data_IF_558268796000
#
_entry.id   IF_558268796000
#
_cell.length_a   1.000
_cell.length_b   1.000
_cell.length_c   1.000
_cell.angle_alpha   90.00
_cell.angle_beta   90.00
_cell.angle_gamma   90.00
#
_symmetry.space_group_name_H-M   'P 1'
#
loop_
_entity.id
_entity.type
_entity.pdbx_description
1 polymer ?
#
# COMPACT_ATOMS: atom_id res chain seq x y z
N UNK A 1 -85.66 -13.98 39.38
CA UNK A 1 -85.98 -12.63 38.27
C UNK A 1 -84.52 -12.80 37.90
N UNK A 2 -83.85 -13.13 36.86
CA UNK A 2 -83.51 -12.86 35.47
C UNK A 2 -82.67 -11.65 35.58
N UNK A 3 -81.47 -11.69 34.95
CA UNK A 3 -80.48 -10.77 33.96
C UNK A 3 -80.41 -10.03 34.50
N UNK A 4 -78.84 -9.38 34.64
CA UNK A 4 -78.46 -8.99 33.43
C UNK A 4 -76.38 -8.42 33.69
N UNK A 5 -75.41 -8.95 33.12
CA UNK A 5 -74.28 -8.77 32.96
C UNK A 5 -74.60 -7.40 31.93
N UNK A 6 -73.69 -6.31 31.96
CA UNK A 6 -73.27 -5.01 31.23
C UNK A 6 -72.25 -4.38 31.88
N UNK A 7 -70.70 -4.80 31.08
CA UNK A 7 -69.61 -4.13 31.38
C UNK A 7 -69.28 -2.80 31.05
N UNK A 8 -67.89 -2.62 31.35
CA UNK A 8 -67.77 -1.11 30.59
C UNK A 8 -66.19 -1.36 30.59
N UNK A 9 -65.99 -0.97 29.54
CA UNK A 9 -64.76 -0.22 28.67
C UNK A 9 -63.19 -0.55 28.80
N UNK A 10 -62.64 -1.37 28.12
CA UNK A 10 -61.78 -1.26 27.63
C UNK A 10 -60.73 -0.01 27.45
N UNK A 11 -59.57 0.07 28.38
CA UNK A 11 -58.59 1.27 28.41
C UNK A 11 -57.73 1.50 27.43
N UNK A 12 -57.97 1.96 26.36
CA UNK A 12 -57.02 1.87 25.50
C UNK A 12 -55.58 2.83 25.71
N UNK A 13 -54.63 2.26 26.22
CA UNK A 13 -53.58 3.21 26.27
C UNK A 13 -52.56 3.12 25.22
N UNK A 14 -53.20 4.01 24.53
CA UNK A 14 -52.25 5.00 23.60
C UNK A 14 -51.18 5.36 23.63
N UNK A 15 -49.79 4.61 23.70
CA UNK A 15 -48.39 4.15 23.79
C UNK A 15 -48.13 5.65 22.21
N UNK A 16 -48.05 6.43 22.61
CA UNK A 16 -47.24 7.43 21.13
C UNK A 16 -46.18 7.64 21.57
N UNK A 17 -45.52 6.22 20.90
CA UNK A 17 -43.74 6.20 20.62
C UNK A 17 -43.07 7.57 20.02
N UNK A 18 -42.78 8.49 20.82
CA UNK A 18 -41.96 9.54 19.58
C UNK A 18 -40.79 9.11 18.71
N UNK A 19 -41.17 8.50 18.52
CA UNK A 19 -39.86 7.85 17.41
C UNK A 19 -39.16 8.90 17.05
N UNK A 20 -37.96 9.27 17.76
CA UNK A 20 -36.81 9.99 17.58
C UNK A 20 -36.21 9.79 16.48
N UNK A 21 -36.59 9.45 15.15
CA UNK A 21 -35.47 9.70 13.99
C UNK A 21 -35.11 10.67 13.51
N UNK A 22 -33.55 10.79 14.49
CA UNK A 22 -32.22 11.42 14.00
C UNK A 22 -32.33 10.63 12.73
N UNK A 23 -31.69 11.52 11.46
CA UNK A 23 -31.20 11.01 10.28
C UNK A 23 -29.63 10.94 10.98
N UNK A 24 -28.93 10.07 11.51
CA UNK A 24 -27.76 10.39 11.66
C UNK A 24 -27.66 10.52 9.68
N UNK A 25 -27.18 11.66 9.53
CA UNK A 25 -26.72 11.74 7.84
C UNK A 25 -25.00 11.53 8.25
N UNK A 26 -25.05 10.46 7.51
CA UNK A 26 -23.59 9.46 7.63
C UNK A 26 -23.03 10.61 6.55
N UNK A 27 -21.81 11.16 6.82
CA UNK A 27 -21.25 12.41 5.97
C UNK A 27 -20.78 11.31 5.05
N UNK A 28 -20.63 11.60 3.68
CA UNK A 28 -20.15 9.91 2.46
C UNK A 28 -18.57 10.46 2.98
N UNK A 29 -17.99 8.77 3.33
CA UNK A 29 -16.64 9.10 3.20
C UNK A 29 -15.92 9.64 2.16
N UNK A 30 -14.76 10.52 2.27
CA UNK A 30 -14.13 10.94 1.17
C UNK A 30 -13.63 9.65 0.17
N UNK A 31 -13.27 9.88 -1.00
CA UNK A 31 -13.00 9.52 -1.94
C UNK A 31 -11.77 10.09 -2.46
N UNK A 32 -11.14 9.45 -3.39
CA UNK A 32 -10.14 10.48 -4.59
C UNK A 32 -10.75 11.00 -5.65
N UNK A 33 -11.80 11.33 -5.50
CA UNK A 33 -12.49 12.06 -6.53
C UNK A 33 -13.09 13.37 -5.58
N UNK A 34 -12.88 13.35 -4.02
CA UNK A 34 -12.71 14.54 -3.41
C UNK A 34 -11.79 15.38 -3.70
N UNK A 35 -10.47 15.00 -3.96
CA UNK A 35 -9.34 15.17 -4.00
C UNK A 35 -8.65 15.68 -5.47
N UNK A 36 -8.27 17.39 -5.51
CA UNK A 36 -8.18 17.98 -6.70
C UNK A 36 -6.87 17.02 -7.48
N UNK A 37 -5.88 16.76 -6.38
CA UNK A 37 -4.84 16.31 -7.12
C UNK A 37 -4.61 14.33 -7.10
N UNK A 38 -5.52 14.29 -7.17
CA UNK A 38 -5.85 12.76 -7.82
C UNK A 38 -6.88 12.64 -8.83
N UNK A 39 -7.75 13.69 -8.97
CA UNK A 39 -8.38 13.91 -10.41
C UNK A 39 -7.88 12.78 -11.96
N UNK A 40 -6.23 13.22 -12.29
CA UNK A 40 -5.64 12.97 -13.04
C UNK A 40 -4.67 11.38 -13.20
N UNK A 41 -5.22 10.90 -12.02
CA UNK A 41 -4.76 9.76 -11.70
C UNK A 41 -5.28 8.25 -12.56
N UNK A 42 -4.63 7.18 -13.07
CA UNK A 42 -6.06 6.18 -12.99
C UNK A 42 -6.86 5.51 -12.12
N UNK A 43 -7.45 4.55 -12.87
CA UNK A 43 -8.74 3.95 -12.16
C UNK A 43 -8.23 2.59 -11.59
N UNK A 44 -7.19 2.35 -11.86
CA UNK A 44 -6.44 1.04 -10.94
C UNK A 44 -5.92 1.84 -9.77
N UNK A 45 -5.29 2.41 -9.78
CA UNK A 45 -4.56 3.79 -9.33
C UNK A 45 -5.23 4.31 -8.12
N UNK A 46 -6.13 5.22 -8.81
CA UNK A 46 -7.32 6.04 -7.48
C UNK A 46 -7.59 4.59 -6.67
N UNK A 47 -8.53 3.46 -7.14
CA UNK A 47 -8.86 2.29 -6.52
C UNK A 47 -8.00 1.68 -5.28
N UNK A 48 -6.88 2.17 -5.36
CA UNK A 48 -6.00 2.11 -4.26
C UNK A 48 -5.80 2.91 -2.87
N UNK A 49 -5.90 4.08 -3.99
CA UNK A 49 -5.76 5.20 -3.09
C UNK A 49 -7.75 5.11 -1.98
N UNK A 50 -8.74 5.17 -2.57
CA UNK A 50 -9.77 4.79 -2.46
C UNK A 50 -9.91 3.72 -1.19
N UNK A 51 -9.56 2.48 -1.13
CA UNK A 51 -9.51 1.27 -0.38
C UNK A 51 -8.63 2.00 1.16
N UNK A 52 -7.69 2.87 1.06
CA UNK A 52 -6.99 2.89 1.87
C UNK A 52 -7.65 4.08 2.96
N UNK A 53 -8.47 5.16 2.42
CA UNK A 53 -9.24 5.96 2.47
C UNK A 53 -10.49 5.56 3.14
N UNK A 54 -10.97 4.50 2.83
CA UNK A 54 -12.19 3.76 3.40
C UNK A 54 -12.07 2.90 4.61
N UNK A 55 -10.34 2.82 4.06
CA UNK A 55 -9.71 2.09 5.82
C UNK A 55 -9.39 2.90 6.73
N UNK A 56 -9.79 3.93 6.90
CA UNK A 56 -8.89 5.32 7.56
C UNK A 56 -7.42 5.34 7.45
N UNK A 57 -6.81 4.83 6.61
CA UNK A 57 -5.62 4.52 6.96
C UNK A 57 -5.50 5.62 6.76
N UNK A 58 -5.30 6.67 5.69
CA UNK A 58 -5.26 7.65 5.03
C UNK A 58 -6.23 8.92 5.14
N UNK A 59 -5.75 9.94 4.96
CA UNK A 59 -6.65 11.21 4.84
C UNK A 59 -6.28 12.24 3.92
N UNK A 60 -7.23 13.32 3.49
CA UNK A 60 -6.24 14.47 2.92
C UNK A 60 -5.77 15.41 3.82
N UNK A 61 -4.77 16.16 3.24
CA UNK A 61 -3.84 17.21 4.08
C UNK A 61 -4.57 18.42 4.55
N UNK A 62 -5.88 18.62 3.41
CA UNK A 62 -6.28 19.65 3.92
C UNK A 62 -8.34 19.15 3.12
N UNK A 63 -9.15 19.97 2.55
CA UNK A 63 -10.49 19.77 2.14
C UNK A 63 -10.28 18.87 1.01
N UNK A 64 -9.55 19.67 0.37
CA UNK A 64 -9.37 19.33 -1.20
C UNK A 64 -7.92 18.80 -1.73
N UNK A 65 -7.33 18.91 -0.70
CA UNK A 65 -5.97 18.42 -1.50
C UNK A 65 -5.52 16.97 -0.77
N UNK A 66 -4.93 15.62 -1.03
CA UNK A 66 -4.01 14.58 -0.89
C UNK A 66 -2.97 15.07 -0.20
N UNK A 67 -2.34 16.11 -0.82
CA UNK A 67 -0.67 16.12 -1.20
C UNK A 67 0.21 15.27 -1.54
N UNK A 68 -0.27 14.66 -2.81
CA UNK A 68 0.39 13.32 -3.12
C UNK A 68 2.22 13.12 -3.26
N UNK A 69 2.74 14.71 -3.65
CA UNK A 69 3.83 14.98 -3.72
C UNK A 69 4.34 15.20 -2.28
N UNK A 70 3.73 15.54 -1.51
CA UNK A 70 4.51 15.73 -0.02
C UNK A 70 5.78 14.70 0.44
N UNK A 71 6.58 15.44 0.71
CA UNK A 71 7.16 14.51 1.78
C UNK A 71 6.53 14.30 3.34
N UNK A 72 6.28 12.88 3.84
CA UNK A 72 5.21 12.24 5.29
C UNK A 72 6.71 12.42 6.12
N UNK A 73 6.20 12.75 7.28
CA UNK A 73 7.14 12.59 8.56
C UNK A 73 6.81 11.33 9.11
N UNK A 74 8.30 10.32 9.66
CA UNK A 74 8.02 9.34 10.85
C UNK A 74 6.57 9.57 11.75
N UNK A 75 6.15 9.95 12.11
CA UNK A 75 4.81 10.20 12.95
C UNK A 75 3.79 9.52 12.15
N UNK A 76 3.38 10.23 10.68
CA UNK A 76 2.56 9.74 9.86
C UNK A 76 2.99 8.28 9.59
N UNK A 77 4.08 8.53 8.98
CA UNK A 77 4.45 6.71 8.62
C UNK A 77 4.22 5.42 9.97
N UNK A 78 4.58 5.98 11.31
CA UNK A 78 4.17 5.23 12.46
C UNK A 78 2.79 4.68 12.53
N UNK A 79 1.69 5.81 12.17
CA UNK A 79 0.20 5.88 11.92
C UNK A 79 0.01 4.85 10.84
N UNK A 80 0.42 4.95 9.65
CA UNK A 80 -0.42 4.10 8.63
C UNK A 80 0.76 2.68 8.55
N UNK A 81 1.69 2.85 9.54
CA UNK A 81 2.30 1.16 9.53
C UNK A 81 1.30 0.17 10.48
N UNK A 82 1.03 0.91 11.62
CA UNK A 82 0.64 0.44 12.80
C UNK A 82 -1.12 0.26 12.49
N UNK A 83 -1.58 0.94 11.53
CA UNK A 83 -2.97 0.96 10.42
C UNK A 83 -3.17 -0.63 10.04
N UNK A 84 -2.11 -0.66 8.76
CA UNK A 84 -2.04 -1.58 7.86
C UNK A 84 -1.86 -2.98 8.46
N UNK A 85 -0.57 -3.09 9.62
CA UNK A 85 -0.41 -3.99 10.13
C UNK A 85 -1.65 -4.57 11.61
N UNK A 86 -2.20 -3.77 11.23
CA UNK A 86 -3.49 -3.92 12.49
C UNK A 86 -3.03 -4.43 14.20
N UNK A 87 -1.77 -3.21 14.48
CA UNK A 87 -1.24 -3.30 15.73
C UNK A 87 -2.09 -2.68 16.37
N UNK A 88 -2.30 -3.31 17.84
CA UNK A 88 -2.95 -2.99 19.15
C UNK A 88 -2.38 -1.08 19.64
N UNK A 89 -3.05 -0.42 19.04
CA UNK A 89 -3.23 1.24 19.36
C UNK A 89 -3.92 1.78 20.99
N UNK A 90 -4.80 0.74 21.29
CA UNK A 90 -6.12 1.20 22.61
C UNK A 90 -5.08 0.88 23.93
N UNK A 91 -4.01 0.12 24.34
CA UNK A 91 -3.49 -0.18 25.24
C UNK A 91 -2.04 0.71 25.09
N UNK A 92 -1.94 1.53 24.60
CA UNK A 92 -0.57 2.24 24.64
C UNK A 92 0.11 2.98 26.00
N UNK A 93 0.88 3.20 26.28
CA UNK A 93 1.34 3.51 27.65
C UNK A 93 1.13 5.18 27.56
N UNK A 94 1.02 5.95 28.52
CA UNK A 94 0.32 7.46 28.76
C UNK A 94 1.84 8.10 28.91
N UNK A 95 3.14 7.23 28.79
CA UNK A 95 4.26 8.07 28.34
C UNK A 95 4.83 6.76 27.46
N UNK A 96 5.85 7.85 26.61
CA UNK A 96 6.79 7.23 25.47
C UNK A 96 7.89 6.32 26.02
N UNK A 97 8.40 5.47 25.21
CA UNK A 97 9.90 5.14 25.35
C UNK A 97 10.61 5.74 25.13
N UNK A 98 9.70 7.14 24.25
CA UNK A 98 11.23 7.71 23.25
C UNK A 98 11.06 9.07 23.64
N UNK A 99 12.28 10.15 24.21
CA UNK A 99 12.11 11.38 25.06
C UNK A 99 11.67 12.84 24.02
N UNK A 100 11.88 11.98 22.72
CA UNK A 100 11.17 13.59 22.20
C UNK A 100 9.60 13.16 21.23
N UNK A 101 9.06 12.00 22.33
CA UNK A 101 7.54 11.61 22.07
C UNK A 101 6.63 12.23 23.03
N UNK A 102 5.70 13.55 22.68
CA UNK A 102 5.10 13.92 23.92
C UNK A 102 4.47 13.41 24.66
N UNK A 103 3.58 13.24 25.50
CA UNK A 103 2.78 12.21 26.33
C UNK A 103 1.16 12.23 25.38
N UNK A 104 0.92 14.09 24.98
CA UNK A 104 -0.04 13.80 24.49
C UNK A 104 -0.14 14.17 22.58
N UNK A 105 0.80 13.59 22.48
CA UNK A 105 1.34 13.28 20.98
C UNK A 105 0.18 12.33 20.60
N UNK A 106 -0.72 12.83 19.28
CA UNK A 106 -1.49 11.78 18.71
C UNK A 106 -0.79 10.34 18.10
N UNK A 107 0.39 10.31 18.04
CA UNK A 107 1.35 9.53 17.17
C UNK A 107 1.70 8.88 17.92
N UNK A 108 1.70 9.04 19.60
CA UNK A 108 2.31 8.27 20.29
C UNK A 108 1.72 6.53 20.68
N UNK A 109 0.38 6.72 20.17
CA UNK A 109 -0.03 5.36 20.47
C UNK A 109 0.38 4.03 18.95
N UNK A 110 0.98 4.69 17.97
CA UNK A 110 1.24 4.18 16.73
C UNK A 110 2.37 3.67 17.21
N UNK A 111 3.41 4.95 17.81
CA UNK A 111 4.66 4.66 17.72
C UNK A 111 5.36 3.70 18.76
N UNK A 112 4.46 3.27 19.76
CA UNK A 112 4.86 2.48 20.67
C UNK A 112 4.49 1.44 19.87
N UNK A 113 3.19 1.02 19.23
CA UNK A 113 2.53 0.07 18.71
C UNK A 113 3.49 -0.71 17.72
N UNK A 114 3.98 0.59 17.02
CA UNK A 114 5.37 -0.30 15.65
C UNK A 114 6.20 -0.65 16.46
N UNK A 115 7.06 -0.12 17.80
CA UNK A 115 8.04 -0.55 18.25
C UNK A 115 7.88 -1.78 19.13
N UNK A 116 6.67 -2.01 19.98
CA UNK A 116 6.54 -3.27 20.37
C UNK A 116 6.42 -4.66 19.00
N UNK A 117 5.85 -3.83 18.00
CA UNK A 117 5.87 -5.05 16.80
C UNK A 117 7.32 -5.54 16.41
N UNK A 118 8.82 -4.49 17.16
CA UNK A 118 9.96 -4.57 16.57
C UNK A 118 9.71 -4.18 14.64
N UNK A 119 9.09 -3.00 14.58
CA UNK A 119 9.53 -2.59 13.09
C UNK A 119 10.04 -1.37 13.42
N UNK A 120 10.60 -0.77 14.58
CA UNK A 120 11.25 0.24 14.70
C UNK A 120 12.12 0.36 15.87
N UNK A 121 13.30 0.88 15.81
CA UNK A 121 13.97 1.00 17.06
C UNK A 121 14.19 2.20 16.90
N UNK A 122 13.67 3.14 16.36
CA UNK A 122 14.01 4.89 16.45
C UNK A 122 15.15 5.02 15.50
N UNK A 123 15.52 6.28 15.98
CA UNK A 123 16.77 6.67 15.57
C UNK A 123 17.74 6.75 15.90
N UNK A 124 17.93 6.05 17.41
CA UNK A 124 19.07 6.00 18.46
C UNK A 124 18.82 7.50 19.60
N UNK A 125 19.60 6.81 20.73
CA UNK A 125 19.57 7.79 22.12
C UNK A 125 18.11 8.12 22.07
N UNK A 126 17.44 7.40 22.20
CA UNK A 126 15.89 7.18 22.91
C UNK A 126 14.99 8.22 22.45
N UNK A 127 15.14 8.41 21.09
CA UNK A 127 14.78 9.25 20.17
C UNK A 127 13.88 8.49 19.54
N UNK A 128 12.59 8.95 18.76
CA UNK A 128 11.79 8.17 17.60
C UNK A 128 12.04 9.56 16.26
N UNK A 129 12.19 10.95 16.28
CA UNK A 129 12.01 12.26 15.24
C UNK A 129 10.73 12.09 15.02
N UNK A 130 9.71 12.07 15.86
CA UNK A 130 8.33 12.09 15.06
C UNK A 130 8.37 13.49 14.00
N UNK A 131 8.92 14.54 13.26
CA UNK A 131 8.96 15.50 12.27
C UNK A 131 9.61 15.41 11.37
N UNK A 132 10.88 14.02 11.83
CA UNK A 132 11.98 13.87 10.89
C UNK A 132 11.34 13.48 9.37
N UNK A 133 11.70 13.42 7.92
CA UNK A 133 11.76 12.76 6.96
C UNK A 133 11.62 11.37 6.73
N UNK A 134 10.75 10.76 6.00
CA UNK A 134 11.09 9.43 6.11
C UNK A 134 12.15 8.86 5.13
N UNK A 135 13.05 8.87 4.51
CA UNK A 135 14.15 8.38 3.00
C UNK A 135 13.38 6.86 2.87
N UNK A 136 13.00 6.94 1.09
CA UNK A 136 12.76 5.35 0.80
C UNK A 136 13.56 4.49 1.35
N UNK A 137 15.01 4.17 1.71
CA UNK A 137 15.33 2.99 2.33
C UNK A 137 14.47 2.87 3.38
N UNK A 138 14.46 4.01 4.55
CA UNK A 138 13.74 3.89 5.74
C UNK A 138 12.76 2.99 5.38
N UNK A 139 11.66 3.49 4.92
CA UNK A 139 10.07 3.00 4.32
C UNK A 139 10.40 1.72 4.12
N UNK A 140 11.24 1.16 3.07
CA UNK A 140 11.80 -0.07 2.36
C UNK A 140 11.84 -1.35 4.03
N UNK A 141 12.69 -0.48 4.25
CA UNK A 141 12.35 -1.72 6.25
C UNK A 141 11.67 -1.61 6.85
N UNK A 142 10.87 -0.46 7.13
CA UNK A 142 9.59 -0.57 7.94
C UNK A 142 8.70 -1.79 7.17
N UNK A 143 7.81 -1.59 6.34
CA UNK A 143 7.28 -2.46 5.71
C UNK A 143 7.96 -4.01 5.43
N UNK A 144 8.76 -4.14 5.26
CA UNK A 144 9.52 -5.41 5.16
C UNK A 144 9.86 -6.37 6.37
N UNK A 145 9.96 -5.32 7.47
CA UNK A 145 9.88 -5.72 9.06
C UNK A 145 8.29 -5.68 9.00
N UNK A 146 7.59 -4.99 8.85
CA UNK A 146 6.06 -5.03 9.56
C UNK A 146 5.57 -6.32 8.65
N UNK A 147 6.08 -7.00 7.48
CA UNK A 147 5.53 -8.00 6.71
C UNK A 147 6.24 -8.95 7.31
N UNK A 148 6.97 -9.41 8.72
CA UNK A 148 8.13 -10.30 9.47
C UNK A 148 8.94 -11.00 8.37
N UNK A 149 9.13 -10.45 7.17
CA UNK A 149 9.93 -11.25 6.28
C UNK A 149 11.51 -10.84 6.80
N UNK A 150 11.95 -12.19 7.03
CA UNK A 150 13.61 -12.21 6.87
C UNK A 150 14.72 -11.47 6.01
N UNK A 151 14.94 -10.74 6.55
CA UNK A 151 16.21 -9.80 5.54
C UNK A 151 17.70 -10.62 5.80
N UNK A 152 18.33 -10.55 4.34
CA UNK A 152 19.74 -11.12 4.73
C UNK A 152 20.45 -9.80 4.58
N UNK A 153 21.02 -9.24 5.60
CA UNK A 153 21.96 -7.97 5.80
C UNK A 153 23.34 -8.35 5.53
N UNK A 154 23.80 -9.06 4.96
CA UNK A 154 24.67 -9.16 3.66
C UNK A 154 24.78 -9.17 2.26
N UNK A 155 23.12 -8.65 1.85
CA UNK A 155 23.24 -8.53 0.42
C UNK A 155 23.72 -7.93 0.19
N UNK A 156 24.39 -7.96 -1.21
CA UNK A 156 25.04 -6.68 -1.61
C UNK A 156 24.28 -6.61 -3.17
N UNK A 157 23.53 -5.67 -3.11
CA UNK A 157 22.97 -4.58 -4.13
C UNK A 157 24.40 -3.80 -4.53
N UNK A 158 23.94 -3.58 -6.12
CA UNK A 158 25.13 -2.43 -6.74
C UNK A 158 24.57 -1.37 -6.57
N UNK A 159 23.86 -1.14 -5.75
CA UNK A 159 22.88 0.46 -5.95
C UNK A 159 23.73 1.30 -5.12
N UNK A 160 24.63 2.61 -5.06
CA UNK A 160 25.02 3.39 -4.52
C UNK A 160 24.12 4.30 -3.79
N UNK A 161 22.64 4.34 -4.57
CA UNK A 161 21.96 5.20 -3.94
C UNK A 161 21.45 4.88 -2.77
N UNK A 162 21.47 3.58 -2.48
CA UNK A 162 21.33 3.13 -0.80
C UNK A 162 22.41 2.42 -0.18
N UNK A 163 22.14 2.95 1.33
CA UNK A 163 23.24 2.58 2.36
C UNK A 163 23.35 1.61 2.25
N UNK A 164 24.59 0.80 2.92
CA UNK A 164 24.87 -0.42 3.18
C UNK A 164 23.95 -1.26 4.41
N UNK A 165 23.09 -0.94 4.98
CA UNK A 165 22.31 -1.07 5.97
C UNK A 165 21.18 -1.63 5.62
N UNK A 166 20.45 -0.88 4.58
CA UNK A 166 19.74 -0.94 3.53
C UNK A 166 19.21 -1.78 2.53
N UNK A 167 20.40 -2.12 2.50
CA UNK A 167 20.47 -3.50 1.00
C UNK A 167 19.62 -4.41 0.82
N UNK A 168 19.53 -5.02 2.14
CA UNK A 168 18.43 -6.34 1.99
C UNK A 168 17.19 -5.57 2.15
N UNK A 169 16.70 -4.86 3.00
CA UNK A 169 15.48 -4.44 3.22
C UNK A 169 15.09 -4.21 1.41
N UNK A 170 16.05 -3.45 0.90
CA UNK A 170 15.15 -2.71 -0.43
C UNK A 170 15.43 -3.62 -1.40
N UNK A 171 16.18 -4.71 -1.44
CA UNK A 171 16.29 -5.86 -1.85
C UNK A 171 14.75 -7.00 -2.06
N UNK A 172 14.74 -7.13 -0.54
CA UNK A 172 13.11 -7.54 -0.40
C UNK A 172 12.05 -7.00 -0.60
N UNK A 173 12.12 -5.44 -0.70
CA UNK A 173 10.57 -4.95 -0.97
C UNK A 173 10.96 -4.48 -2.42
N UNK A 174 11.22 -4.74 -3.15
CA UNK A 174 11.48 -5.12 -4.47
C UNK A 174 10.89 -6.33 -5.22
N UNK A 175 11.65 -7.86 -3.96
CA UNK A 175 11.35 -8.90 -4.83
C UNK A 175 9.60 -9.34 -4.21
N UNK A 176 9.00 -8.76 -3.32
CA UNK A 176 7.96 -8.31 -3.12
C UNK A 176 6.78 -7.72 -3.63
N UNK A 177 7.66 -6.92 -4.39
CA UNK A 177 6.73 -5.96 -5.26
C UNK A 177 6.19 -4.41 -4.24
N UNK A 178 6.85 -4.19 -2.99
CA UNK A 178 6.14 -3.42 -2.22
C UNK A 178 6.56 -2.18 -2.83
N UNK A 179 7.93 -2.12 -3.93
CA UNK A 179 8.44 -0.74 -3.79
C UNK A 179 8.74 -1.13 -5.41
N UNK A 180 9.98 0.00 -6.22
CA UNK A 180 9.85 -0.17 -7.68
C UNK A 180 11.30 0.40 -7.75
N UNK A 181 12.29 0.07 -8.80
CA UNK A 181 13.26 1.43 -9.01
C UNK A 181 12.64 2.21 -9.92
N UNK A 182 13.27 3.29 -9.76
CA UNK A 182 13.32 4.65 -10.80
C UNK A 182 13.69 3.92 -12.08
N UNK A 183 12.89 4.82 -13.33
CA UNK A 183 13.29 4.56 -14.80
C UNK A 183 15.06 4.50 -15.16
N UNK A 184 15.65 4.85 -14.63
CA UNK A 184 17.45 4.47 -14.01
C UNK A 184 17.58 3.54 -13.65
N UNK A 185 16.82 3.11 -13.33
CA UNK A 185 17.34 1.18 -12.68
C UNK A 185 17.91 1.48 -11.34
N UNK A 186 17.83 2.60 -10.86
CA UNK A 186 18.47 2.66 -9.27
C UNK A 186 17.29 3.07 -8.64
N UNK A 187 17.03 2.33 -7.14
CA UNK A 187 16.09 2.45 -6.26
C UNK A 187 16.17 4.19 -5.81
N UNK A 188 16.95 4.60 -5.35
CA UNK A 188 17.29 6.43 -4.97
C UNK A 188 16.74 6.49 -3.13
N UNK A 189 17.34 5.35 -2.56
CA UNK A 189 17.07 4.96 -1.71
C UNK A 189 17.41 5.99 -0.37
N UNK A 190 18.28 6.82 -0.56
CA UNK A 190 18.28 8.23 0.33
C UNK A 190 17.81 9.35 0.09
N UNK A 191 17.10 9.25 -0.77
CA UNK A 191 15.74 10.10 -0.86
C UNK A 191 14.08 10.31 -0.25
N UNK A 192 14.11 11.55 0.00
CA UNK A 192 12.58 10.93 0.73
C UNK A 192 11.30 10.55 0.49
N UNK A 193 11.01 9.78 0.91
CA UNK A 193 9.72 9.13 0.50
C UNK A 193 8.53 9.88 0.62
N UNK A 194 7.69 10.30 -0.87
CA UNK A 194 6.69 10.85 -1.01
C UNK A 194 5.38 10.02 -0.36
N UNK A 195 4.34 11.33 -0.37
CA UNK A 195 3.04 10.48 0.15
C UNK A 195 2.29 9.80 -0.60
N UNK A 196 2.54 10.01 -1.89
CA UNK A 196 2.04 9.05 -3.23
C UNK A 196 2.63 7.65 -3.25
N UNK A 197 4.04 7.58 -2.71
CA UNK A 197 4.79 6.05 -2.92
C UNK A 197 4.71 5.01 -1.13
N UNK A 198 4.47 6.52 -0.53
CA UNK A 198 3.67 5.43 1.27
C UNK A 198 2.06 4.79 0.64
N UNK A 199 1.49 5.65 0.35
CA UNK A 199 -0.32 4.75 -0.29
C UNK A 199 -0.08 3.73 -1.18
N UNK A 200 0.70 4.24 -2.28
CA UNK A 200 0.96 2.58 -2.70
C UNK A 200 1.34 1.75 -2.05
N UNK A 201 3.11 1.68 -1.66
CA UNK A 201 3.65 0.79 -0.68
C UNK A 201 3.12 -0.14 0.15
N UNK A 202 2.26 0.71 0.83
CA UNK A 202 1.25 0.31 1.87
C UNK A 202 -0.35 -0.56 1.64
N UNK A 203 -0.52 0.00 0.61
CA UNK A 203 -1.36 -0.97 -0.25
C UNK A 203 -1.30 -2.22 -0.52
N UNK A 204 0.10 -2.33 -0.99
CA UNK A 204 0.70 -3.72 -1.43
C UNK A 204 0.81 -4.42 -0.10
N UNK A 205 1.89 -3.91 0.81
CA UNK A 205 2.14 -4.36 2.03
C UNK A 205 0.87 -4.92 2.79
N UNK A 206 -0.12 -4.07 2.65
CA UNK A 206 -1.63 -4.78 3.35
C UNK A 206 -2.18 -5.58 2.76
N UNK A 207 -2.02 -6.10 1.05
CA UNK A 207 -2.61 -7.37 0.45
C UNK A 207 -1.53 -8.38 0.81
N UNK A 208 -0.81 -8.53 0.98
CA UNK A 208 0.12 -9.28 1.45
C UNK A 208 0.45 -9.82 3.12
N UNK A 209 -0.33 -9.02 3.46
CA UNK A 209 0.11 -9.55 5.69
C UNK A 209 -0.34 -8.23 6.18
N UNK A 210 -1.16 -7.67 5.65
CA UNK A 210 -1.98 -6.36 6.50
C UNK A 210 -3.66 -7.47 7.22
N UNK A 211 -3.45 -6.68 8.33
CA UNK A 211 -4.47 -7.32 8.48
C UNK A 211 -5.65 -6.54 8.61
N UNK A 212 -5.96 -5.65 7.90
CA UNK A 212 -6.77 -4.50 7.47
C UNK A 212 -7.91 -5.49 6.19
N UNK A 213 -9.17 -5.55 6.70
CA UNK A 213 -10.11 -5.66 5.35
C UNK A 213 -9.91 -4.29 4.45
N UNK A 214 -9.49 -4.42 3.20
CA UNK A 214 -8.89 -3.84 2.35
C UNK A 214 -10.74 -4.03 1.56
N UNK A 215 -11.47 -2.92 1.28
CA UNK A 215 -12.59 -3.04 0.44
C UNK A 215 -11.85 -3.71 -0.90
N UNK A 216 -12.61 -5.06 -1.35
CA UNK A 216 -12.23 -5.49 -2.59
C UNK A 216 -12.69 -4.35 -3.66
N UNK A 217 -11.64 -4.31 -4.74
CA UNK A 217 -11.86 -2.77 -5.49
C UNK A 217 -13.16 -3.55 -5.94
N UNK A 218 -14.12 -2.94 -6.16
CA UNK A 218 -15.22 -3.07 -6.69
C UNK A 218 -14.81 -3.49 -8.37
N UNK A 219 -15.29 -4.70 -9.28
CA UNK A 219 -14.77 -4.62 -10.82
C UNK A 219 -15.12 -3.42 -11.31
N UNK A 220 -14.08 -2.88 -11.62
CA UNK A 220 -14.52 -1.23 -12.87
C UNK A 220 -15.57 -1.85 -13.64
N UNK A 221 -16.42 -0.90 -13.81
CA UNK A 221 -17.78 -1.11 -14.68
C UNK A 221 -17.22 -1.35 -16.04
N UNK A 222 -17.53 -2.55 -16.17
CA UNK A 222 -17.50 -3.39 -17.31
C UNK A 222 -18.34 -1.90 -18.67
N UNK A 223 -17.29 -1.59 -19.04
CA UNK A 223 -17.65 -0.26 -20.46
C UNK A 223 -19.36 -1.39 -20.86
N UNK A 224 -20.09 -0.96 -20.98
CA UNK A 224 -21.43 -1.89 -21.59
C UNK A 224 -21.34 -1.16 -22.55
N UNK A 225 -21.22 -1.57 -23.63
CA UNK A 225 -21.03 -1.71 -25.21
C UNK A 225 -22.64 -0.77 -25.29
N UNK A 226 -22.32 0.54 -26.23
CA UNK A 226 -23.44 1.32 -26.35
C UNK A 226 -24.45 0.37 -27.23
N UNK A 227 -25.30 0.66 -26.94
CA UNK A 227 -26.65 -0.10 -27.85
C UNK A 227 -26.47 0.46 -29.07
N UNK A 228 -26.06 -1.29 -29.69
CA UNK A 228 -26.09 -1.07 -31.23
C UNK A 228 -27.18 -0.88 -31.62
N UNK A 229 -28.00 0.28 -32.56
CA UNK A 229 -29.37 0.77 -33.00
C UNK A 229 -29.86 -0.58 -33.70
N UNK A 230 -30.98 -0.91 -33.04
CA UNK A 230 -31.88 -2.07 -33.16
C UNK A 230 -32.46 -1.59 -34.85
N UNK A 231 -31.52 -2.20 -36.11
CA UNK A 231 -32.24 -2.57 -37.35
C UNK A 231 -33.79 -2.04 -37.56
N UNK A 232 -33.90 -1.45 -38.38
CA UNK A 232 -36.09 -1.25 -38.38
C UNK A 232 -36.52 -2.54 -39.13
N UNK A 233 -37.48 -3.03 -39.36
CA UNK A 233 -37.88 -4.28 -39.40
C UNK A 233 -37.66 -4.32 -41.51
N UNK A 234 -37.15 -5.18 -42.07
CA UNK A 234 -37.53 -4.98 -43.24
C UNK A 234 -38.76 -6.15 -43.60
N UNK A 235 -39.28 -5.51 -44.54
CA UNK A 235 -40.71 -5.82 -44.90
C UNK A 235 -40.68 -7.49 -45.71
N UNK A 236 -41.79 -8.59 -45.28
CA UNK A 236 -42.06 -9.87 -45.35
C UNK A 236 -42.29 -9.46 -47.04
N UNK A 237 -41.26 -10.80 -48.08
CA UNK A 237 -41.92 -11.02 -49.45
C UNK A 237 -42.75 -12.21 -49.33
N UNK A 238 -43.72 -11.88 -50.22
CA UNK A 238 -44.80 -12.94 -50.72
C UNK A 238 -44.05 -14.45 -51.20
N UNK A 239 -44.62 -15.31 -51.33
CA UNK A 239 -44.52 -17.08 -51.31
C UNK A 239 -43.99 -16.94 -53.09
N UNK A 240 -42.98 -17.55 -53.41
CA UNK A 240 -42.52 -18.18 -54.42
C UNK A 240 -43.07 -19.59 -54.79
N UNK A 241 -43.32 -19.09 -56.10
CA UNK A 241 -44.22 -20.66 -57.01
C UNK A 241 -42.94 -21.56 -57.57
N UNK A 242 -43.31 -22.75 -57.43
CA UNK A 242 -42.20 -24.16 -57.63
C UNK A 242 -41.74 -23.67 -58.79
N UNK A 243 -40.50 -24.17 -58.93
CA UNK A 243 -40.14 -24.35 -60.66
C UNK A 243 -39.83 -25.83 -61.15
N UNK A 244 -39.98 -25.58 -62.62
CA UNK A 244 -39.92 -26.31 -63.65
C UNK A 244 -38.45 -26.89 -63.82
N UNK A 245 -37.97 -28.13 -64.57
CA UNK A 245 -36.64 -28.96 -64.46
C UNK A 245 -35.67 -28.12 -65.27
N UNK A 246 -34.57 -27.71 -64.81
CA UNK A 246 -33.62 -27.37 -65.45
C UNK A 246 -33.06 -28.03 -66.51
N UNK A 247 -33.23 -26.90 -67.85
CA UNK A 247 -32.07 -26.70 -68.95
C UNK A 247 -30.42 -26.61 -68.71
N UNK A 248 -29.59 -27.01 -69.05
CA UNK A 248 -28.06 -27.46 -69.10
C UNK A 248 -27.62 -26.00 -69.83
N UNK A 249 -26.73 -25.05 -69.47
CA UNK A 249 -26.14 -23.95 -70.58
C UNK A 249 -24.57 -24.19 -70.65
N UNK A 250 -24.05 -24.29 -71.27
CA UNK A 250 -23.22 -24.63 -72.01
C UNK A 250 -22.01 -23.38 -71.61
N UNK A 251 -20.64 -24.11 -71.74
CA UNK A 251 -19.37 -23.32 -70.74
C UNK A 251 -19.25 -21.88 -71.50
N UNK A 252 -18.65 -20.83 -70.97
CA UNK A 252 -18.23 -19.26 -71.58
C UNK A 252 -17.21 -19.01 -70.81
N UNK A 253 -16.36 -18.40 -71.26
CA UNK A 253 -15.11 -17.94 -71.24
C UNK A 253 -14.72 -17.23 -70.23
N UNK A 254 -12.89 -17.43 -70.60
CA UNK A 254 -11.81 -17.03 -69.22
C UNK A 254 -11.69 -15.61 -69.70
N UNK A 255 -11.72 -14.99 -68.41
CA UNK A 255 -11.58 -13.45 -68.50
C UNK A 255 -10.07 -13.03 -68.50
N UNK A 256 -9.92 -11.90 -69.25
CA UNK A 256 -9.01 -10.68 -69.85
C UNK A 256 -7.58 -10.00 -68.45
N UNK A 257 -6.88 -10.42 -68.18
CA UNK A 257 -5.91 -9.29 -67.06
C UNK A 257 -6.24 -7.80 -66.86
N UNK A 258 -6.36 -7.49 -64.99
CA UNK A 258 -6.31 -6.21 -65.24
C UNK A 258 -5.51 -5.26 -64.71
N UNK A 259 -5.20 -4.24 -65.66
CA UNK A 259 -3.66 -3.56 -65.81
C UNK A 259 -3.32 -2.97 -64.13
N UNK A 260 -2.07 -2.90 -64.33
CA UNK A 260 -0.88 -2.86 -63.34
C UNK A 260 -1.20 -1.35 -62.87
N UNK A 261 -0.91 -0.70 -61.55
CA UNK A 261 -1.14 0.43 -61.29
C UNK A 261 0.52 1.10 -61.29
N UNK A 262 0.17 2.65 -61.40
CA UNK A 262 1.56 3.39 -61.55
C UNK A 262 2.36 3.65 -60.76
N UNK A 263 3.45 3.98 -60.65
CA UNK A 263 4.48 4.45 -59.48
C UNK A 263 4.40 5.35 -58.67
N UNK A 264 4.73 5.84 -57.34
CA UNK A 264 4.42 6.87 -56.51
C UNK A 264 5.62 7.18 -56.81
N UNK A 265 6.02 9.14 -56.88
CA UNK A 265 7.00 10.03 -56.67
C UNK A 265 7.90 9.80 -55.79
N UNK A 266 9.33 9.25 -55.48
CA UNK A 266 10.47 9.76 -54.90
C UNK A 266 10.51 10.96 -54.53
N UNK A 267 10.45 11.56 -52.69
CA UNK A 267 10.98 12.19 -52.21
C UNK A 267 12.33 12.52 -52.39
N UNK A 268 12.35 14.01 -52.27
CA UNK A 268 14.05 14.84 -52.74
C UNK A 268 14.72 15.01 -51.33
N UNK A 269 15.95 14.46 -51.26
CA UNK A 269 16.83 14.21 -50.15
C UNK A 269 16.95 15.82 -49.21
N UNK A 270 17.03 15.98 -47.85
CA UNK A 270 16.51 16.56 -47.07
C UNK A 270 18.41 17.55 -46.85
N UNK A 271 18.81 19.02 -46.97
CA UNK A 271 20.29 19.28 -46.98
C UNK A 271 21.05 18.78 -45.33
N UNK A 272 22.03 18.43 -45.77
CA UNK A 272 23.33 17.98 -44.39
C UNK A 272 23.48 19.29 -43.68
N UNK A 273 23.33 19.05 -42.36
CA UNK A 273 23.79 20.34 -41.47
C UNK A 273 25.29 20.58 -41.23
N UNK A 274 25.25 22.25 -41.24
CA UNK A 274 26.49 22.54 -41.09
C UNK A 274 27.60 22.06 -40.17
N UNK A 275 28.80 21.72 -39.87
CA UNK A 275 29.71 21.81 -38.46
C UNK A 275 29.78 22.83 -37.74
N UNK A 276 29.52 22.05 -36.66
CA UNK A 276 29.49 23.35 -35.39
C UNK A 276 31.46 23.64 -34.95
N UNK A 277 31.94 24.13 -34.72
CA UNK A 277 33.17 24.37 -34.48
C UNK A 277 33.57 23.86 -33.06
N UNK A 278 35.15 23.29 -32.74
CA UNK A 278 35.28 22.73 -31.38
C UNK A 278 35.25 23.86 -30.41
N UNK A 279 34.91 23.63 -29.01
CA UNK A 279 34.54 24.50 -27.70
C UNK A 279 36.35 24.46 -27.62
N UNK A 280 36.48 25.99 -26.98
CA UNK A 280 37.73 26.35 -26.59
C UNK A 280 38.66 26.12 -25.15
N UNK A 281 39.42 25.58 -25.50
CA UNK A 281 40.53 24.90 -24.31
C UNK A 281 40.26 25.36 -22.53
N UNK A 282 39.82 24.72 -21.70
CA UNK A 282 39.56 25.16 -20.43
C UNK A 282 40.92 25.34 -19.49
N UNK A 283 41.53 26.33 -19.04
CA UNK A 283 42.86 26.87 -18.96
C UNK A 283 42.74 26.10 -17.27
N UNK A 284 43.83 25.38 -16.91
CA UNK A 284 44.71 24.71 -16.15
C UNK A 284 44.47 25.41 -14.48
N UNK A 285 44.19 24.16 -13.36
CA UNK A 285 43.46 24.41 -12.00
C UNK A 285 44.62 25.51 -11.60
N UNK A 286 44.31 26.17 -10.57
CA UNK A 286 45.34 26.80 -9.72
C UNK A 286 45.97 26.06 -8.65
N UNK A 287 47.14 26.29 -8.84
CA UNK A 287 48.27 25.25 -7.73
C UNK A 287 47.60 25.49 -6.09
N UNK A 288 47.09 24.61 -5.39
CA UNK A 288 46.36 24.25 -3.81
C UNK A 288 48.27 24.83 -3.10
N UNK A 289 47.31 25.33 -2.21
CA UNK A 289 48.72 25.75 -1.07
C UNK A 289 49.18 24.34 -0.32
N UNK A 290 50.42 24.42 0.29
CA UNK A 290 50.66 22.76 1.02
C UNK A 290 49.49 23.09 2.48
N UNK A 291 49.14 21.54 2.49
CA UNK A 291 48.56 21.40 3.82
C UNK A 291 49.46 20.70 4.53
N UNK A 292 49.08 22.17 6.14
CA UNK A 292 49.91 21.95 7.44
C UNK A 292 49.68 20.46 7.93
N UNK A 293 50.68 19.60 7.58
CA UNK A 293 50.19 18.06 8.49
C UNK A 293 49.45 18.31 10.21
N UNK A 294 48.72 17.83 10.67
CA UNK A 294 48.70 18.04 11.73
C UNK A 294 49.40 17.27 12.63
N UNK A 295 49.41 17.67 13.91
CA UNK A 295 50.88 17.12 14.83
C UNK A 295 50.00 16.21 15.46
N UNK A 296 50.42 14.95 15.80
CA UNK A 296 50.53 13.78 16.29
C UNK A 296 50.21 13.62 17.61
N UNK A 297 49.07 13.54 18.39
CA UNK A 297 48.93 13.65 19.27
C UNK A 297 48.95 12.61 19.81
N UNK A 298 49.33 11.47 21.21
CA UNK A 298 49.37 10.27 21.36
C UNK A 298 48.38 9.83 21.83
N UNK A 299 47.14 9.12 20.94
CA UNK A 299 45.81 8.63 21.62
C UNK A 299 46.14 8.00 22.78
N UNK A 300 45.76 7.92 23.69
CA UNK A 300 45.82 7.86 24.80
C UNK A 300 44.88 6.38 24.94
N UNK A 301 45.02 4.59 24.81
CA UNK A 301 44.88 3.89 24.91
C UNK A 301 43.49 3.42 25.93
N UNK A 302 42.38 3.70 25.63
CA UNK A 302 41.48 3.18 26.51
C UNK A 302 41.42 1.57 27.62
N UNK A 303 41.24 1.60 28.86
CA UNK A 303 41.56 1.25 29.82
C UNK A 303 40.40 -0.16 28.91
N UNK A 304 41.12 -1.40 29.68
CA UNK A 304 40.14 -2.86 29.32
C UNK A 304 38.34 -2.70 29.92
N UNK A 305 37.63 -3.23 29.00
CA UNK A 305 36.14 -2.97 29.47
C UNK A 305 36.23 -4.53 30.56
N UNK A 306 34.85 -3.73 31.67
CA UNK A 306 35.13 -5.09 32.53
C UNK A 306 34.45 -6.26 31.87
N UNK A 307 34.77 -7.31 32.17
CA UNK A 307 34.66 -8.48 31.67
C UNK A 307 33.21 -8.70 32.95
N UNK A 308 31.84 -8.45 32.35
CA UNK A 308 30.63 -9.42 33.59
C UNK A 308 30.89 -10.95 33.29
N UNK A 309 30.70 -11.43 34.51
CA UNK A 309 30.42 -13.10 34.09
C UNK A 309 28.92 -13.45 33.58
N UNK A 310 29.20 -14.87 33.00
CA UNK A 310 28.09 -15.01 32.29
C UNK A 310 26.56 -14.96 33.20
N UNK A 311 25.56 -14.39 32.32
CA UNK A 311 23.96 -14.52 33.09
C UNK A 311 23.94 -16.29 33.19
N UNK A 312 23.37 -16.59 34.24
CA UNK A 312 22.70 -18.14 34.25
C UNK A 312 21.59 -18.51 33.42
N UNK A 313 21.78 -19.68 32.91
CA UNK A 313 20.95 -19.86 31.53
C UNK A 313 19.07 -20.17 32.63
N UNK A 314 18.46 -19.68 32.55
CA UNK A 314 16.71 -19.97 33.07
C UNK A 314 17.13 -21.83 32.72
N UNK A 315 16.76 -22.08 33.70
CA UNK A 315 16.02 -23.71 34.01
C UNK A 315 14.75 -24.11 32.97
N UNK A 316 14.90 -25.24 32.59
CA UNK A 316 13.57 -25.56 32.05
C UNK A 316 12.43 -25.85 33.36
N UNK A 317 11.42 -25.23 33.18
CA UNK A 317 10.53 -25.84 33.80
C UNK A 317 9.86 -26.60 33.63
N UNK A 318 9.74 -27.89 34.72
CA UNK A 318 9.29 -29.10 34.88
C UNK A 318 8.04 -28.98 35.39
N UNK A 319 6.67 -29.34 34.63
CA UNK A 319 5.35 -29.16 35.38
C UNK A 319 5.62 -30.61 35.83
N UNK A 320 5.01 -30.24 37.82
CA UNK A 320 4.38 -31.62 38.15
C UNK A 320 3.67 -32.78 37.79
N UNK A 321 4.50 -33.92 38.18
CA UNK A 321 3.60 -35.23 37.69
C UNK A 321 2.35 -35.30 37.91
N UNK A 322 0.92 -35.27 37.35
CA UNK A 322 0.04 -35.76 37.97
C UNK A 322 -0.12 -36.96 38.95
N UNK A 323 -0.32 -36.63 40.31
CA UNK A 323 -0.58 -38.34 41.17
C UNK A 323 -1.81 -38.30 40.76
N UNK A 324 -1.13 -40.44 40.43
CA UNK A 324 -2.45 -40.83 40.87
C UNK A 324 -3.11 -41.38 41.97
N UNK A 325 -4.37 -41.18 42.53
CA UNK A 325 -5.14 -41.61 43.51
C UNK A 325 -5.73 -42.75 42.96
N UNK A 326 -5.64 -44.19 43.91
CA UNK A 326 -6.09 -45.26 44.06
C UNK A 326 -7.67 -45.44 43.94
N UNK A 327 -8.10 -46.28 43.02
CA UNK A 327 -9.58 -45.94 43.28
C UNK A 327 -9.75 -46.83 44.70
N UNK A 328 -11.11 -45.68 45.55
CA UNK A 328 -11.51 -46.46 46.83
C UNK A 328 -12.19 -47.39 46.55
N UNK A 329 -11.88 -48.17 47.67
CA UNK A 329 -12.86 -49.72 47.64
C UNK A 329 -14.66 -49.47 47.41
N UNK A 330 -14.89 -50.24 46.42
CA UNK A 330 -16.90 -50.21 46.82
C UNK A 330 -17.18 -51.33 47.72
N UNK A 331 -17.27 -50.58 49.37
CA UNK A 331 -18.14 -51.40 49.86
C UNK A 331 -19.53 -52.39 49.39
N UNK A 332 -19.74 -53.51 49.18
CA UNK A 332 -20.81 -54.17 48.51
C UNK A 332 -21.58 -54.53 50.23
N UNK A 333 -22.96 -54.36 50.45
CA UNK A 333 -23.52 -54.70 51.54
C UNK A 333 -23.90 -56.08 51.37
N UNK A 334 -23.41 -56.83 52.83
CA UNK A 334 -23.44 -58.39 52.91
C UNK A 334 -25.10 -58.33 53.28
N UNK A 335 -25.80 -59.45 52.87
CA UNK A 335 -26.87 -60.20 53.19
C UNK A 335 -27.35 -60.15 54.53
#
# INVERSE_FOLDING_TARGET
>A
MKVKLKGWIAALAIVTAVSLTGAMTALAAKTSADFADLKDLDAATKAKFDALISAGVFNGVDEANFGLKEEMNRAQFAKVAALIYGLNTDNAPKTSSFKDVPSDSYALPYIEAVKAAGITDGVGADKFDPTGKVTKEQLAAFLVRGLGQPVDNQKKIEDTTVSDWAKGYVDAALALKLLSNNADGSFGGKGNATRDLLVLSSYEAAKQGGKIDLPSPSPSPTVTPLPTATPAPAWTPSPTATPEPTATPEPTATPEPTATPEPTETPEPTATPEETEPPAETPPPAETPPVESPVVTPVQTPPPFPTNPPFPFPTPYVPPMPTFMPPMPTFLPVP
#
